data_IF_057042445257
#
_entry.id   IF_057042445257
#
_cell.length_a   1.000
_cell.length_b   1.000
_cell.length_c   1.000
_cell.angle_alpha   90.00
_cell.angle_beta   90.00
_cell.angle_gamma   90.00
#
_symmetry.space_group_name_H-M   'P 1'
#
loop_
_entity.id
_entity.type
_entity.pdbx_description
1 polymer ?
#
# COMPACT_ATOMS: atom_id res chain seq x y z
N UNK A 1 14.95 0.95 17.90
CA UNK A 1 14.19 1.43 17.06
C UNK A 1 14.34 2.87 16.42
N UNK A 2 14.10 2.94 15.57
CA UNK A 2 14.22 3.98 14.27
C UNK A 2 13.40 5.28 14.73
N UNK A 3 13.71 6.41 14.89
CA UNK A 3 12.74 7.36 15.34
C UNK A 3 12.17 7.75 13.86
N UNK A 4 11.19 7.83 13.59
CA UNK A 4 10.49 8.50 12.46
C UNK A 4 8.93 9.19 12.33
N UNK A 5 8.84 9.94 11.50
CA UNK A 5 7.53 10.25 11.63
C UNK A 5 6.80 9.89 10.34
N UNK A 6 5.63 10.02 10.36
CA UNK A 6 4.81 9.88 8.93
C UNK A 6 4.30 11.08 8.72
N UNK A 7 4.59 12.09 7.45
CA UNK A 7 3.72 13.16 6.76
C UNK A 7 2.93 12.68 5.44
N UNK A 8 2.29 13.53 4.96
CA UNK A 8 1.97 13.97 3.49
C UNK A 8 2.79 13.82 2.69
N UNK A 9 2.54 13.40 1.49
CA UNK A 9 3.45 13.51 0.27
C UNK A 9 3.78 14.83 -0.06
N UNK A 10 5.04 15.67 -0.62
CA UNK A 10 4.88 16.72 -0.89
C UNK A 10 5.29 17.16 -1.92
N UNK A 11 4.99 18.03 -2.96
CA UNK A 11 5.93 18.06 -4.47
C UNK A 11 6.98 18.35 -4.21
N UNK A 12 7.89 18.57 -3.51
CA UNK A 12 9.23 18.63 -2.99
C UNK A 12 9.99 17.36 -2.91
N UNK A 13 9.18 16.39 -2.60
CA UNK A 13 9.76 15.30 -2.39
C UNK A 13 10.34 14.29 -3.88
N UNK A 14 11.33 13.44 -3.54
CA UNK A 14 12.01 13.23 -4.96
C UNK A 14 11.46 11.57 -5.18
N UNK A 15 10.83 12.03 -6.32
CA UNK A 15 9.50 10.89 -6.99
C UNK A 15 10.67 9.63 -7.65
N UNK A 16 12.44 9.55 -8.25
CA UNK A 16 13.36 8.95 -8.45
C UNK A 16 13.38 8.17 -6.97
N UNK A 17 13.59 8.63 -5.53
CA UNK A 17 14.37 8.23 -4.67
C UNK A 17 12.18 7.44 -4.04
N UNK A 18 11.52 7.26 -4.14
CA UNK A 18 10.45 6.90 -4.21
C UNK A 18 10.52 5.54 -4.76
N UNK A 19 10.56 6.00 -6.42
CA UNK A 19 10.54 5.07 -7.23
C UNK A 19 11.52 3.74 -6.64
N UNK A 20 12.51 3.87 -6.37
CA UNK A 20 13.56 3.27 -6.24
C UNK A 20 13.49 2.13 -4.98
N UNK A 21 12.72 3.04 -4.02
CA UNK A 21 12.28 2.63 -2.58
C UNK A 21 11.40 1.28 -2.55
N UNK A 22 10.07 1.57 -3.63
CA UNK A 22 9.07 0.94 -3.43
C UNK A 22 9.84 -0.47 -4.91
N UNK A 23 10.62 -0.17 -5.49
CA UNK A 23 11.45 -1.35 -6.12
C UNK A 23 11.97 -2.42 -5.41
N UNK A 24 12.87 -1.52 -4.44
CA UNK A 24 13.32 -2.22 -3.54
C UNK A 24 12.60 -2.95 -2.34
N UNK A 25 11.65 -2.31 -1.71
CA UNK A 25 10.65 -3.05 -1.01
C UNK A 25 9.93 -4.78 -1.64
N UNK A 26 9.73 -4.40 -2.45
CA UNK A 26 9.24 -5.30 -3.34
C UNK A 26 10.14 -6.39 -4.58
N UNK A 27 11.25 -6.07 -4.08
CA UNK A 27 12.44 -6.79 -5.07
C UNK A 27 12.61 -8.38 -4.17
N UNK A 28 12.21 -8.42 -2.93
CA UNK A 28 11.74 -10.02 -2.58
C UNK A 28 10.78 -10.71 -3.41
N UNK A 29 10.05 -10.31 -3.32
CA UNK A 29 8.40 -10.66 -4.40
C UNK A 29 8.60 -10.66 -5.58
N UNK A 30 9.10 -9.80 -5.98
CA UNK A 30 9.80 -10.01 -7.80
C UNK A 30 10.72 -11.40 -7.70
N UNK A 31 11.77 -11.35 -6.92
CA UNK A 31 12.50 -12.47 -7.21
C UNK A 31 12.17 -13.90 -6.84
N UNK A 32 10.72 -14.28 -6.35
CA UNK A 32 10.16 -14.61 -5.98
C UNK A 32 8.91 -15.28 -7.34
N UNK A 33 9.25 -14.32 -8.31
CA UNK A 33 7.91 -14.54 -9.67
C UNK A 33 6.94 -13.68 -9.72
N UNK A 34 6.54 -12.98 -8.81
CA UNK A 34 5.39 -12.01 -8.47
C UNK A 34 5.76 -10.45 -9.01
N UNK A 35 5.11 -10.32 -10.11
CA UNK A 35 5.13 -9.18 -11.14
C UNK A 35 4.04 -7.93 -10.52
N UNK A 36 4.57 -7.71 -8.94
CA UNK A 36 3.61 -6.09 -9.01
C UNK A 36 3.98 -5.41 -9.17
N UNK A 37 3.32 -4.21 -9.67
CA UNK A 37 3.09 -3.09 -10.44
C UNK A 37 4.48 -2.18 -10.09
N UNK A 38 4.66 -2.55 -8.66
CA UNK A 38 5.79 -1.66 -7.80
C UNK A 38 7.05 -2.22 -7.95
N UNK A 39 6.89 -3.04 -8.39
CA UNK A 39 8.15 -4.19 -8.87
C UNK A 39 9.23 -3.14 -10.47
N UNK A 40 8.06 -2.48 -10.78
CA UNK A 40 8.77 -2.36 -12.07
C UNK A 40 8.25 -0.73 -12.61
N UNK A 41 7.23 -0.56 -11.36
CA UNK A 41 6.69 1.32 -11.90
C UNK A 41 7.85 1.85 -12.32
N UNK A 42 7.57 3.00 -13.40
CA UNK A 42 8.34 3.91 -13.89
C UNK A 42 8.32 5.29 -12.85
N UNK A 43 9.31 6.62 -12.94
CA UNK A 43 8.87 7.76 -12.13
C UNK A 43 7.14 8.40 -12.47
N UNK A 44 7.07 8.01 -13.89
CA UNK A 44 5.55 8.76 -13.94
C UNK A 44 4.30 7.91 -13.41
N UNK A 45 4.47 7.07 -13.26
CA UNK A 45 3.72 6.06 -12.87
C UNK A 45 3.70 6.25 -11.30
N UNK A 46 4.83 6.13 -10.59
CA UNK A 46 4.96 6.37 -9.12
C UNK A 46 4.15 7.68 -9.09
N UNK A 47 4.84 8.86 -9.80
CA UNK A 47 4.08 10.03 -9.33
C UNK A 47 2.14 10.32 -9.64
N UNK A 48 1.76 9.27 -10.56
CA UNK A 48 0.38 8.88 -10.89
C UNK A 48 -0.53 8.50 -9.83
N UNK A 49 0.54 7.22 -9.24
CA UNK A 49 0.19 6.63 -7.99
C UNK A 49 0.05 7.56 -6.59
N UNK A 50 0.60 8.22 -6.48
CA UNK A 50 0.97 9.28 -5.40
C UNK A 50 -0.36 10.33 -5.22
N UNK A 51 -0.46 10.84 -6.69
CA UNK A 51 -1.44 11.53 -6.61
C UNK A 51 -2.68 11.59 -7.06
N UNK A 52 -2.97 10.13 -7.43
CA UNK A 52 -4.64 9.92 -7.18
C UNK A 52 -5.16 9.60 -6.15
N UNK A 53 -4.48 9.33 -5.03
CA UNK A 53 -5.24 9.45 -3.72
C UNK A 53 -4.38 10.15 -2.85
N UNK A 54 -4.73 9.85 -1.18
CA UNK A 54 -3.57 10.35 0.07
C UNK A 54 -2.55 9.65 0.08
N UNK A 55 -1.39 10.10 -0.41
CA UNK A 55 -0.42 9.57 0.18
C UNK A 55 0.44 10.25 1.08
N UNK A 56 1.21 9.27 1.90
CA UNK A 56 1.95 9.76 2.89
C UNK A 56 2.82 8.87 2.98
N UNK A 57 4.53 9.55 3.63
CA UNK A 57 5.51 9.24 3.60
C UNK A 57 6.06 9.40 5.23
N UNK A 58 6.98 8.02 5.44
CA UNK A 58 7.84 8.07 6.44
C UNK A 58 9.16 8.78 6.60
N UNK A 59 9.54 9.42 7.42
CA UNK A 59 10.65 9.97 7.37
C UNK A 59 11.22 9.71 8.26
N UNK A 60 12.66 9.67 8.32
CA UNK A 60 13.91 9.67 9.35
C UNK A 60 14.95 10.10 8.89
N UNK A 61 15.70 11.16 9.79
CA UNK A 61 16.32 11.91 9.53
C UNK A 61 16.76 12.75 7.87
N UNK A 62 15.86 13.01 7.61
CA UNK A 62 15.47 13.94 6.50
C UNK A 62 15.05 12.61 4.95
N UNK A 63 15.34 11.55 5.05
CA UNK A 63 15.29 10.48 4.29
C UNK A 63 13.49 9.54 4.43
N UNK A 64 13.08 9.50 3.32
CA UNK A 64 11.98 8.73 3.08
C UNK A 64 12.05 7.31 3.53
N UNK A 65 11.69 6.56 4.11
CA UNK A 65 11.67 5.15 4.76
C UNK A 65 10.58 4.06 4.20
N UNK A 66 9.48 4.89 4.11
CA UNK A 66 8.68 3.88 3.78
C UNK A 66 7.32 5.07 3.19
N UNK A 67 6.58 4.32 2.73
CA UNK A 67 5.01 4.88 2.05
C UNK A 67 3.89 4.18 2.44
N UNK A 68 3.26 4.77 2.19
CA UNK A 68 1.70 4.33 1.87
C UNK A 68 0.51 5.10 1.19
N UNK A 69 -0.28 4.65 0.59
CA UNK A 69 -1.29 5.43 -0.15
C UNK A 69 -3.17 4.95 0.20
N UNK A 70 -4.11 5.92 0.00
CA UNK A 70 -5.43 5.88 0.61
C UNK A 70 -5.97 5.99 -0.91
N UNK A 71 -6.66 5.67 -1.22
CA UNK A 71 -7.67 5.66 -2.11
C UNK A 71 -9.07 5.72 -1.86
N UNK A 72 -9.76 6.95 -2.93
CA UNK A 72 -11.61 6.66 -2.16
C UNK A 72 -12.15 5.54 -3.05
N UNK A 73 -13.40 5.01 -2.65
CA UNK A 73 -14.22 4.45 -3.83
C UNK A 73 -13.93 4.79 -5.42
N UNK A 74 -13.70 3.98 -5.63
CA UNK A 74 -13.26 3.54 -7.55
C UNK A 74 -15.01 2.55 -8.31
N UNK A 75 -16.00 3.41 -8.26
CA UNK A 75 -16.87 3.09 -9.03
C UNK A 75 -16.87 2.03 -10.30
N UNK A 76 -15.34 2.41 -11.13
CA UNK A 76 -15.60 1.37 -12.50
C UNK A 76 -14.58 0.44 -12.06
N UNK A 77 -14.02 0.14 -10.91
CA UNK A 77 -13.09 -0.73 -10.95
C UNK A 77 -13.68 -2.47 -10.79
N UNK A 78 -12.73 -3.36 -11.47
CA UNK A 78 -12.85 -4.43 -11.34
C UNK A 78 -13.07 -5.40 -10.35
N UNK A 79 -12.16 -4.44 -9.30
CA UNK A 79 -12.18 -5.48 -8.17
C UNK A 79 -14.01 -4.78 -7.18
N UNK A 80 -14.66 -5.87 -7.45
CA UNK A 80 -16.37 -5.26 -6.83
C UNK A 80 -15.99 -4.65 -5.04
N UNK A 81 -15.36 -5.15 -4.23
CA UNK A 81 -15.20 -4.19 -2.85
C UNK A 81 -15.00 -2.68 -3.27
N UNK A 82 -13.69 -2.62 -4.07
CA UNK A 82 -13.75 -1.11 -4.31
C UNK A 82 -14.69 -0.24 -5.12
N UNK A 83 -15.50 -0.59 -5.71
CA UNK A 83 -16.86 -0.05 -6.12
C UNK A 83 -18.01 0.39 -4.96
N UNK A 84 -17.58 -0.39 -3.66
CA UNK A 84 -18.74 0.02 -2.71
C UNK A 84 -18.78 1.45 -2.37
N UNK A 85 -19.46 2.08 -2.19
CA UNK A 85 -19.46 3.54 -1.12
C UNK A 85 -18.87 2.81 -0.09
N UNK A 86 -18.27 4.70 0.52
CA UNK A 86 -17.61 4.18 1.99
C UNK A 86 -16.19 3.15 1.97
N UNK A 87 -15.88 2.28 0.99
CA UNK A 87 -14.84 1.74 0.92
C UNK A 87 -13.85 2.26 0.53
N UNK A 88 -12.62 2.66 1.28
CA UNK A 88 -11.72 3.12 0.66
C UNK A 88 -10.38 2.03 0.64
N UNK A 89 -9.50 2.21 -0.01
CA UNK A 89 -8.43 1.34 -0.61
C UNK A 89 -6.83 1.29 -0.45
N UNK A 90 -6.08 0.89 0.58
CA UNK A 90 -4.52 1.21 0.51
C UNK A 90 -3.31 0.24 -0.24
N UNK A 91 -2.78 0.82 -0.30
CA UNK A 91 -1.77 0.67 -1.87
C UNK A 91 -0.33 1.37 -1.62
N UNK A 92 0.59 1.44 -2.15
CA UNK A 92 1.99 1.75 -2.17
C UNK A 92 2.26 1.63 -1.44
N UNK A 93 2.23 0.37 -0.42
CA UNK A 93 2.77 0.44 1.44
C UNK A 93 4.48 -0.10 1.01
N UNK A 94 5.48 0.29 1.57
CA UNK A 94 6.42 0.07 1.12
C UNK A 94 7.07 0.37 2.67
N UNK A 95 8.27 -0.56 3.12
CA UNK A 95 8.97 -0.08 4.02
C UNK A 95 10.71 -0.06 3.29
N UNK A 96 11.82 0.76 3.42
CA UNK A 96 13.20 0.34 3.07
C UNK A 96 13.29 -0.88 3.88
N UNK A 97 14.14 -2.06 3.40
CA UNK A 97 14.29 -3.13 3.34
C UNK A 97 15.43 -3.56 4.41
N UNK A 98 16.47 -2.58 5.05
CA UNK A 98 16.71 -2.69 6.04
C UNK A 98 16.16 -2.12 7.58
N UNK A 99 14.75 -1.62 7.20
CA UNK A 99 13.87 -0.98 8.57
C UNK A 99 12.82 -1.93 8.73
N UNK A 100 12.91 -2.86 7.52
CA UNK A 100 11.96 -3.93 8.02
C UNK A 100 11.57 -4.48 9.29
N UNK A 101 10.21 -4.93 10.09
CA UNK A 101 10.50 -5.75 10.84
C UNK A 101 10.72 -4.73 12.28
N UNK A 102 10.54 -3.32 12.07
CA UNK A 102 11.20 -2.23 13.16
C UNK A 102 9.77 -1.90 13.66
N UNK A 103 8.23 -2.18 13.48
CA UNK A 103 7.29 -1.73 13.39
C UNK A 103 6.77 -0.37 12.36
N UNK A 104 7.87 0.07 11.53
CA UNK A 104 7.79 1.00 10.37
C UNK A 104 5.92 0.56 9.74
N UNK A 105 5.95 -0.72 9.37
CA UNK A 105 4.97 -1.02 8.19
C UNK A 105 3.76 -1.07 9.03
N UNK A 106 3.42 -1.60 10.39
CA UNK A 106 2.45 -0.84 10.85
C UNK A 106 1.90 -0.07 11.15
N UNK A 107 2.77 0.93 11.59
CA UNK A 107 2.69 2.72 11.91
C UNK A 107 1.99 3.15 10.79
N UNK A 108 2.72 2.86 9.38
CA UNK A 108 1.73 3.10 8.39
C UNK A 108 0.85 2.55 8.09
N UNK A 109 -0.02 1.41 8.53
CA UNK A 109 -1.01 1.03 8.30
C UNK A 109 -2.20 1.51 8.96
N UNK A 110 -1.71 1.88 10.38
CA UNK A 110 -2.56 2.06 11.63
C UNK A 110 -2.68 3.80 11.19
N UNK A 111 -1.76 4.34 10.58
CA UNK A 111 -2.08 6.25 10.25
C UNK A 111 -3.01 6.02 8.76
N UNK A 112 -2.97 5.22 7.96
CA UNK A 112 -3.73 4.94 6.80
C UNK A 112 -5.38 5.06 7.58
N UNK A 113 -5.48 3.95 8.06
CA UNK A 113 -6.71 3.54 9.19
C UNK A 113 -7.17 4.58 9.48
N UNK A 114 -6.73 5.54 10.22
CA UNK A 114 -6.68 6.27 11.05
C UNK A 114 -7.30 7.96 10.20
N UNK A 115 -6.61 7.66 9.05
CA UNK A 115 -6.88 8.81 7.81
C UNK A 115 -8.11 8.71 6.75
N UNK A 116 -8.45 7.49 6.68
CA UNK A 116 -9.38 6.87 5.77
C UNK A 116 -10.39 6.89 6.74
N UNK A 117 -10.78 6.97 8.03
CA UNK A 117 -11.51 7.24 9.21
C UNK A 117 -12.04 8.30 8.71
N UNK A 118 -11.25 9.28 9.19
CA UNK A 118 -11.43 11.24 9.08
C UNK A 118 -11.90 11.37 7.67
N UNK A 119 -12.15 10.38 6.85
CA UNK A 119 -12.49 10.46 5.18
C UNK A 119 -13.84 10.07 5.37
N UNK A 120 -14.51 9.46 6.26
CA UNK A 120 -15.60 8.82 5.97
C UNK A 120 -15.98 7.49 6.10
N UNK A 121 -14.71 6.38 5.62
CA UNK A 121 -14.24 5.86 4.83
C UNK A 121 -14.76 4.31 6.33
N UNK A 122 -15.73 3.82 6.04
CA UNK A 122 -16.58 2.36 6.91
C UNK A 122 -15.41 0.90 6.58
N UNK A 123 -15.28 0.76 5.67
CA UNK A 123 -13.58 -0.42 5.39
C UNK A 123 -12.92 0.18 4.87
N UNK A 124 -11.68 -0.49 5.04
CA UNK A 124 -10.80 -0.44 3.88
C UNK A 124 -10.48 -2.06 3.48
N UNK A 125 -9.69 -1.38 1.83
CA UNK A 125 -9.47 -2.65 1.29
C UNK A 125 -8.14 -2.76 0.91
N UNK A 126 -7.53 -3.90 0.43
CA UNK A 126 -6.86 -4.03 -0.26
C UNK A 126 -6.35 -5.23 -1.09
N UNK A 127 -5.22 -5.46 -1.88
CA UNK A 127 -5.22 -7.20 -2.55
C UNK A 127 -3.92 -7.15 -2.72
N UNK A 128 -3.34 -8.82 -2.89
CA UNK A 128 -2.39 -8.53 -2.79
C UNK A 128 -2.03 -10.35 -3.32
N UNK A 129 -0.71 -10.53 -4.09
CA UNK A 129 -0.81 -12.17 -4.99
C UNK A 129 -1.41 -12.89 -3.99
N UNK A 130 -1.90 -14.22 -4.01
CA UNK A 130 -2.86 -14.83 -3.46
C UNK A 130 -1.62 -16.00 -3.01
N UNK A 131 -0.39 -16.01 -3.69
CA UNK A 131 0.65 -17.11 -3.50
C UNK A 131 1.47 -16.50 -2.43
N UNK A 132 1.55 -15.02 -2.40
CA UNK A 132 2.26 -14.03 -1.35
C UNK A 132 1.43 -14.60 0.34
N UNK A 133 1.74 -15.81 0.79
CA UNK A 133 1.63 -16.40 2.16
C UNK A 133 1.59 -15.67 3.38
N UNK A 134 2.88 -14.68 3.34
CA UNK A 134 3.68 -14.14 4.79
C UNK A 134 2.90 -12.66 4.52
N UNK A 135 2.71 -12.26 3.49
CA UNK A 135 2.09 -10.78 3.18
C UNK A 135 0.37 -10.85 3.39
N UNK A 136 -0.12 -12.13 3.30
CA UNK A 136 -1.48 -12.49 3.95
C UNK A 136 -1.43 -13.13 5.23
N UNK A 137 -0.94 -13.72 5.80
CA UNK A 137 -0.47 -13.63 7.12
C UNK A 137 -0.35 -12.14 8.16
N UNK A 138 0.57 -11.44 7.30
CA UNK A 138 0.97 -10.21 8.25
C UNK A 138 -0.43 -9.31 8.12
N UNK A 139 -0.96 -9.57 7.08
CA UNK A 139 -2.47 -8.64 7.43
C UNK A 139 -3.32 -9.17 7.78
N UNK A 140 -3.61 -10.58 7.90
CA UNK A 140 -4.84 -10.77 8.54
C UNK A 140 -4.76 -10.81 10.11
N UNK A 141 -3.26 -10.80 10.47
CA UNK A 141 -3.06 -10.30 11.80
C UNK A 141 -3.10 -8.55 12.49
N UNK A 142 -3.18 -8.17 11.30
CA UNK A 142 -3.34 -6.99 11.82
C UNK A 142 -5.04 -6.33 11.34
N UNK A 143 -6.25 -7.70 11.24
CA UNK A 143 -7.33 -7.49 10.88
C UNK A 143 -8.10 -7.59 10.08
N UNK A 144 -7.12 -7.48 8.69
CA UNK A 144 -7.70 -8.00 7.49
C UNK A 144 -7.89 -9.00 6.97
N UNK A 145 -9.43 -9.24 6.51
CA UNK A 145 -10.04 -10.35 6.50
C UNK A 145 -10.16 -10.99 4.92
N UNK A 146 -9.57 -11.98 4.46
CA UNK A 146 -10.04 -12.47 2.82
C UNK A 146 -11.41 -12.48 2.21
N UNK A 147 -11.41 -11.42 1.81
CA UNK A 147 -13.25 -11.98 1.21
C UNK A 147 -13.26 -12.18 -0.04
N UNK A 148 -12.43 -12.04 -1.12
CA UNK A 148 -12.97 -12.15 -2.69
C UNK A 148 -11.16 -12.61 -3.24
N UNK A 149 -11.13 -12.44 -4.85
CA UNK A 149 -10.44 -12.53 -5.05
C UNK A 149 -10.79 -11.15 -6.46
N UNK A 150 -9.41 -10.42 -7.19
CA UNK A 150 -9.40 -10.13 -8.25
C UNK A 150 -8.13 -10.53 -9.34
N UNK A 151 -8.52 -10.17 -10.71
CA UNK A 151 -7.45 -10.36 -11.51
C UNK A 151 -7.00 -8.80 -12.37
N UNK A 152 -6.05 -8.26 -12.17
CA UNK A 152 -5.38 -7.22 -12.60
C UNK A 152 -4.79 -7.76 -14.17
N UNK A 153 -5.07 -6.88 -15.29
CA UNK A 153 -4.62 -6.87 -16.46
C UNK A 153 -2.95 -6.62 -16.56
N UNK A 154 -1.90 -6.07 -15.33
CA UNK A 154 -0.62 -5.76 -15.14
C UNK A 154 -0.20 -6.63 -14.56
N UNK A 155 -1.06 -7.94 -14.11
CA UNK A 155 0.02 -8.68 -12.84
C UNK A 155 0.13 -10.40 -13.77
N UNK A 156 1.16 -11.12 -12.90
CA UNK A 156 1.07 -12.39 -13.51
C UNK A 156 0.46 -13.14 -12.29
N UNK A 157 -0.41 -13.04 -11.52
CA UNK A 157 -1.15 -13.52 -10.50
C UNK A 157 -2.13 -13.01 -10.07
N UNK A 158 -3.26 -13.97 -9.48
CA UNK A 158 -4.55 -13.75 -8.74
C UNK A 158 -4.32 -13.04 -7.84
N UNK A 159 -5.35 -11.87 -7.28
CA UNK A 159 -5.11 -11.14 -5.94
C UNK A 159 -5.98 -11.65 -4.98
N UNK A 160 -5.59 -12.02 -4.04
CA UNK A 160 -6.26 -11.90 -2.66
C UNK A 160 -6.93 -10.88 -1.92
N UNK A 161 -8.59 -10.61 -2.64
CA UNK A 161 -8.65 -8.98 -1.37
C UNK A 161 -8.96 -9.20 -0.08
N UNK A 162 -8.42 -8.19 0.67
CA UNK A 162 -9.03 -8.36 1.94
C UNK A 162 -9.62 -7.08 2.37
N UNK A 163 -10.36 -7.22 3.70
CA UNK A 163 -10.76 -5.77 3.67
C UNK A 163 -11.21 -5.79 6.01
N UNK A 164 -11.25 -4.71 6.07
CA UNK A 164 -11.06 -4.49 7.26
C UNK A 164 -12.33 -3.43 8.05
N UNK A 165 -12.67 -3.52 8.27
CA UNK A 165 -14.51 -2.47 9.06
C UNK A 165 -13.42 -2.17 10.50
N UNK A 166 -13.36 -0.66 10.07
CA UNK A 166 -13.06 0.39 10.68
C UNK A 166 -14.10 1.69 11.40
N UNK A 167 -14.85 0.59 12.00
CA UNK A 167 -15.99 1.22 12.75
C UNK A 167 -15.20 1.43 14.24
#
# INVERSE_FOLDING_TARGET
>A
MADFLIRPYSPADSIPAITALLHEAYGSLARQGFRFLATHQDDAMTLSRLTSGDAFMAESAGQIIGTISVYPPWPDSPCELYRQPGVFRLGQLAVAPPLQSQGIGRALMQFAEQHARSRDAVELGMDTAEGATHLLEWYQRLGYRPIGYVEWDDTNYRSRVLSKTLA
#
